data_IF_300584065049
#
_entry.id   IF_300584065049
#
_cell.length_a   1.000
_cell.length_b   1.000
_cell.length_c   1.000
_cell.angle_alpha   90.00
_cell.angle_beta   90.00
_cell.angle_gamma   90.00
#
_symmetry.space_group_name_H-M   'P 1'
#
loop_
_entity.id
_entity.type
_entity.pdbx_description
1 polymer ?
#
# COMPACT_ATOMS: atom_id res chain seq x y z
N UNK A 1 15.91 6.12 0.75
CA UNK A 1 16.66 5.54 1.32
C UNK A 1 16.79 6.35 3.24
N UNK A 2 17.20 6.87 2.99
CA UNK A 2 17.32 7.68 4.78
C UNK A 2 15.97 7.64 5.52
N UNK A 3 14.68 7.79 4.89
CA UNK A 3 13.49 8.17 5.37
C UNK A 3 13.03 7.18 5.47
N UNK A 4 13.27 5.63 4.73
CA UNK A 4 12.72 4.29 5.34
C UNK A 4 13.35 3.59 6.50
N UNK A 5 14.88 3.77 6.61
CA UNK A 5 16.14 3.42 7.98
C UNK A 5 14.70 4.55 8.93
N UNK A 6 14.66 5.36 9.09
CA UNK A 6 14.08 6.17 9.70
C UNK A 6 12.63 5.89 10.40
N UNK A 7 11.80 5.44 9.86
CA UNK A 7 10.65 4.65 10.04
C UNK A 7 10.45 3.43 10.42
N UNK A 8 11.53 2.68 9.95
CA UNK A 8 11.73 1.18 10.24
C UNK A 8 12.60 0.99 11.82
N UNK A 9 13.29 2.01 11.95
CA UNK A 9 14.38 2.11 13.30
C UNK A 9 13.28 2.88 14.12
N UNK A 10 12.19 3.83 13.71
CA UNK A 10 11.32 3.59 14.78
C UNK A 10 10.38 3.01 14.83
N UNK A 11 10.75 1.66 14.65
CA UNK A 11 9.94 0.05 14.74
C UNK A 11 8.78 -0.04 14.35
N UNK A 12 8.34 0.77 13.13
CA UNK A 12 7.58 -0.09 11.98
C UNK A 12 7.81 -1.26 11.37
N UNK A 13 6.76 -2.17 11.30
CA UNK A 13 7.16 -3.54 10.68
C UNK A 13 6.87 -3.63 8.90
N UNK A 14 6.55 -2.02 8.56
CA UNK A 14 6.76 -2.32 6.79
C UNK A 14 6.77 -0.88 6.47
N UNK A 15 6.76 -0.61 5.34
CA UNK A 15 6.51 0.69 4.55
C UNK A 15 5.48 0.29 3.33
N UNK A 16 4.99 1.00 2.71
CA UNK A 16 4.05 1.46 1.75
C UNK A 16 4.80 2.64 0.78
N UNK A 17 5.71 2.39 -0.23
CA UNK A 17 6.19 3.21 -1.08
C UNK A 17 5.10 3.72 -1.87
N UNK A 18 4.92 4.93 -1.64
CA UNK A 18 4.30 5.53 -3.04
C UNK A 18 5.08 6.13 -4.40
N UNK A 19 4.73 6.49 -5.20
CA UNK A 19 5.23 7.11 -6.68
C UNK A 19 6.18 5.95 -6.61
N UNK A 20 5.94 4.62 -7.08
CA UNK A 20 6.78 3.71 -7.91
C UNK A 20 6.64 3.64 -9.19
N UNK A 21 7.46 4.30 -10.36
CA UNK A 21 6.89 3.75 -11.48
C UNK A 21 7.52 2.81 -12.15
N UNK A 22 9.08 2.77 -11.13
CA UNK A 22 9.82 1.40 -12.63
C UNK A 22 10.36 0.85 -11.59
N UNK A 23 11.12 -0.23 -12.26
CA UNK A 23 11.41 -1.65 -11.51
C UNK A 23 12.72 -1.43 -10.68
N UNK A 24 13.35 -0.38 -10.90
CA UNK A 24 14.60 0.54 -10.24
C UNK A 24 13.86 1.35 -9.08
N UNK A 25 13.14 1.66 -9.09
CA UNK A 25 12.46 2.58 -7.90
C UNK A 25 12.05 1.06 -6.67
N UNK A 26 11.04 0.24 -7.48
CA UNK A 26 10.95 -1.15 -6.51
C UNK A 26 12.20 -1.37 -6.12
N UNK A 27 13.09 -1.67 -6.66
CA UNK A 27 14.26 -2.25 -5.79
C UNK A 27 14.83 -1.61 -4.81
N UNK A 28 15.04 -0.04 -5.27
CA UNK A 28 15.65 0.75 -4.90
C UNK A 28 14.86 0.82 -3.33
N UNK A 29 13.72 0.81 -3.14
CA UNK A 29 12.63 0.49 -2.28
C UNK A 29 13.10 -0.84 -1.45
N UNK A 30 12.96 -2.02 -1.85
CA UNK A 30 13.70 -3.04 -1.26
C UNK A 30 14.78 -2.86 -0.31
N UNK A 31 15.99 -2.47 -1.16
CA UNK A 31 17.00 -2.29 -1.13
C UNK A 31 17.25 -1.47 0.49
N UNK A 32 16.45 -0.53 0.60
CA UNK A 32 16.67 0.57 1.22
C UNK A 32 15.63 0.10 2.79
N UNK A 33 15.22 -1.09 2.39
CA UNK A 33 14.25 -1.69 3.85
C UNK A 33 15.32 -2.84 4.23
N UNK A 34 15.99 -3.65 3.57
CA UNK A 34 17.19 -4.87 3.88
C UNK A 34 18.71 -4.64 4.42
N UNK A 35 18.91 -5.32 5.46
CA UNK A 35 20.41 -5.01 5.59
C UNK A 35 21.21 -5.87 4.87
N UNK A 36 22.86 -5.66 4.68
CA UNK A 36 23.69 -6.31 3.73
C UNK A 36 23.28 -7.63 4.06
N UNK A 37 23.95 -8.30 3.37
CA UNK A 37 24.48 -8.10 1.90
C UNK A 37 23.20 -7.87 0.94
N UNK A 38 21.61 -8.50 1.09
CA UNK A 38 20.30 -8.43 0.25
C UNK A 38 20.17 -6.58 0.19
N UNK A 39 20.04 -5.77 1.36
CA UNK A 39 20.50 -4.41 1.13
C UNK A 39 21.51 -3.46 1.57
N UNK A 40 21.16 -2.49 1.73
CA UNK A 40 21.45 -1.01 2.11
C UNK A 40 21.39 -0.73 3.57
N UNK A 41 20.33 -0.97 4.20
CA UNK A 41 19.95 -0.60 5.62
C UNK A 41 20.89 -0.28 6.71
N UNK A 42 21.11 1.16 7.43
CA UNK A 42 22.30 0.62 7.90
C UNK A 42 21.45 0.52 9.50
N UNK A 43 22.48 -0.44 10.64
CA UNK A 43 22.23 -1.04 11.55
C UNK A 43 21.99 0.11 12.62
N UNK A 44 21.03 0.01 13.22
CA UNK A 44 20.75 0.90 14.46
C UNK A 44 19.36 0.87 14.46
N UNK A 45 18.46 -0.37 14.99
CA UNK A 45 17.42 -0.35 14.80
C UNK A 45 16.67 0.21 16.38
N UNK A 46 17.55 0.70 17.28
CA UNK A 46 16.84 1.14 18.54
C UNK A 46 15.78 0.35 19.08
N UNK A 47 14.83 1.37 18.87
CA UNK A 47 13.33 0.84 19.15
C UNK A 47 12.70 -0.48 18.55
N UNK A 48 13.23 -0.76 16.93
CA UNK A 48 12.72 -2.00 16.45
C UNK A 48 13.04 -3.22 17.75
N UNK A 49 14.45 -2.86 17.92
CA UNK A 49 15.13 -4.11 18.43
C UNK A 49 14.94 -4.50 19.89
N UNK A 50 14.34 -2.99 20.48
CA UNK A 50 14.35 -2.97 21.66
C UNK A 50 13.96 -4.01 23.08
N UNK A 51 12.90 -5.45 21.99
CA UNK A 51 12.16 -6.01 22.83
C UNK A 51 12.27 -7.49 22.04
N UNK A 52 13.18 -7.42 21.11
CA UNK A 52 13.02 -8.23 20.27
C UNK A 52 14.66 -8.94 20.03
N UNK A 53 14.92 -10.21 20.49
CA UNK A 53 16.37 -10.61 20.40
C UNK A 53 17.19 -11.07 19.50
N UNK A 54 16.13 -11.65 18.42
CA UNK A 54 16.17 -12.08 17.70
C UNK A 54 15.97 -11.05 16.54
N UNK A 55 15.34 -9.99 16.53
CA UNK A 55 15.45 -9.23 15.23
C UNK A 55 16.90 -8.95 14.23
N UNK A 56 17.84 -9.22 14.81
CA UNK A 56 19.00 -8.80 13.94
C UNK A 56 19.08 -10.19 12.51
N UNK A 57 18.43 -11.36 13.08
CA UNK A 57 18.43 -12.56 11.98
C UNK A 57 16.69 -12.33 11.63
N UNK A 58 15.66 -11.98 12.13
CA UNK A 58 14.50 -12.17 11.19
C UNK A 58 14.22 -10.66 10.65
N UNK A 59 14.47 -9.54 11.08
CA UNK A 59 13.70 -8.31 10.41
C UNK A 59 13.89 -7.83 8.66
N UNK A 60 15.12 -8.83 7.91
CA UNK A 60 14.44 -8.94 6.37
C UNK A 60 13.97 -9.81 6.01
N UNK A 61 13.11 -10.67 6.74
CA UNK A 61 12.08 -11.55 6.64
C UNK A 61 11.15 -10.97 7.12
N UNK A 62 10.53 -10.40 8.22
CA UNK A 62 9.49 -9.56 8.45
C UNK A 62 8.96 -8.21 8.41
N UNK A 63 9.66 -7.77 7.46
CA UNK A 63 9.76 -6.30 7.45
C UNK A 63 9.10 -6.25 5.77
N UNK A 64 7.07 -5.98 6.37
CA UNK A 64 6.54 -5.72 4.84
C UNK A 64 7.35 -4.75 4.09
N UNK A 65 7.63 -4.84 3.01
CA UNK A 65 7.70 -4.07 1.77
C UNK A 65 6.39 -4.08 0.54
N UNK A 66 5.50 -2.87 0.91
CA UNK A 66 4.53 -2.71 -0.44
C UNK A 66 5.08 -1.40 -1.21
N UNK A 67 4.17 -1.27 -2.35
CA UNK A 67 4.20 -0.03 -3.08
C UNK A 67 2.79 0.48 -3.51
N UNK A 68 2.82 1.50 -3.91
CA UNK A 68 1.53 2.29 -4.55
C UNK A 68 1.91 1.84 -5.62
N UNK A 69 0.60 1.44 -6.52
CA UNK A 69 0.49 1.90 -8.26
C UNK A 69 -0.52 2.80 -8.62
N UNK A 70 -0.18 4.02 -8.75
CA UNK A 70 -1.25 4.91 -8.29
C UNK A 70 -0.58 5.82 -9.95
N UNK A 71 -0.21 5.81 -10.87
CA UNK A 71 0.32 6.41 -12.16
C UNK A 71 0.12 5.48 -13.16
N UNK A 72 0.24 6.12 -14.50
CA UNK A 72 0.02 5.88 -15.91
C UNK A 72 1.24 4.79 -16.03
N UNK A 73 2.53 4.91 -15.62
CA UNK A 73 3.90 4.84 -15.68
C UNK A 73 4.16 3.77 -15.15
N UNK A 74 3.08 3.65 -13.63
CA UNK A 74 3.67 2.22 -12.86
C UNK A 74 2.49 1.25 -13.49
N UNK A 75 1.44 1.55 -14.23
CA UNK A 75 0.69 0.56 -14.85
C UNK A 75 1.77 -0.21 -16.30
N UNK A 76 2.09 1.14 -16.86
CA UNK A 76 3.16 0.53 -18.32
C UNK A 76 4.15 -0.56 -17.88
N UNK A 77 4.63 -0.12 -16.04
CA UNK A 77 5.45 -1.13 -15.60
C UNK A 77 5.01 -2.14 -15.22
N UNK A 78 3.85 -2.29 -14.30
CA UNK A 78 3.64 -3.14 -13.20
C UNK A 78 4.04 -4.61 -13.25
N UNK A 79 4.27 -5.08 -14.04
CA UNK A 79 4.48 -6.66 -14.57
C UNK A 79 6.28 -6.72 -13.90
N UNK A 80 6.97 -5.41 -14.30
CA UNK A 80 8.54 -5.60 -14.31
C UNK A 80 8.71 -4.84 -12.90
N UNK A 81 7.92 -3.80 -11.78
CA UNK A 81 7.79 -3.73 -10.78
C UNK A 81 6.95 -4.79 -9.39
N UNK A 82 6.14 -5.92 -10.05
CA UNK A 82 5.68 -6.52 -9.55
C UNK A 82 6.66 -7.91 -9.52
N UNK A 83 7.61 -8.29 -10.59
CA UNK A 83 8.60 -9.09 -10.67
C UNK A 83 9.56 -9.04 -9.81
N UNK A 84 9.57 -7.64 -8.99
CA UNK A 84 11.03 -7.35 -7.62
C UNK A 84 10.94 -8.72 -6.69
N UNK A 85 12.24 -9.24 -6.66
CA UNK A 85 12.01 -9.71 -5.38
C UNK A 85 12.49 -9.27 -4.06
N UNK A 86 11.25 -9.26 -2.82
CA UNK A 86 11.26 -8.37 -1.88
C UNK A 86 9.82 -7.45 -1.97
N UNK A 87 9.70 -7.41 -3.01
CA UNK A 87 7.61 -6.65 -3.02
C UNK A 87 7.30 -7.43 -2.68
N UNK A 88 6.05 -7.44 -1.45
CA UNK A 88 5.46 -8.39 -1.06
C UNK A 88 4.28 -8.29 -1.14
N UNK A 89 4.03 -6.95 -1.76
CA UNK A 89 2.11 -6.34 -2.18
C UNK A 89 2.37 -4.83 -2.58
N UNK A 90 1.17 -5.14 -2.82
CA UNK A 90 0.94 -3.37 -4.15
C UNK A 90 -0.42 -3.16 -3.53
N UNK A 91 -0.36 -1.89 -3.60
CA UNK A 91 -1.37 -0.80 -3.25
C UNK A 91 -1.93 0.35 -4.26
N UNK A 92 -3.19 -0.10 -4.54
CA UNK A 92 -3.62 1.07 -5.12
C UNK A 92 -4.36 1.98 -4.35
N UNK A 93 -3.77 3.60 -5.05
CA UNK A 93 -3.98 5.34 -4.49
C UNK A 93 -4.77 5.26 -5.34
N UNK A 94 -6.16 5.31 -5.08
CA UNK A 94 -7.58 5.01 -5.89
C UNK A 94 -7.36 6.98 -6.89
N UNK A 95 -7.35 7.75 -5.63
CA UNK A 95 -7.05 9.32 -5.91
C UNK A 95 -6.47 9.47 -6.58
N UNK A 96 -4.83 9.29 -6.79
CA UNK A 96 -3.88 9.67 -7.95
C UNK A 96 -4.04 8.98 -8.62
N UNK A 97 -4.04 7.65 -8.70
CA UNK A 97 -4.63 6.77 -10.11
C UNK A 97 -5.57 7.30 -10.71
N UNK A 98 -6.92 7.85 -9.86
CA UNK A 98 -7.40 8.74 -11.12
C UNK A 98 -7.39 9.70 -11.68
N UNK A 99 -6.28 10.41 -10.92
CA UNK A 99 -6.03 11.91 -11.21
C UNK A 99 -4.62 11.79 -12.16
N UNK A 100 -4.06 10.69 -12.45
CA UNK A 100 -3.01 10.79 -12.90
C UNK A 100 -3.59 10.10 -14.57
N UNK A 101 -4.56 9.73 -14.22
CA UNK A 101 -5.22 8.52 -15.77
C UNK A 101 -5.88 10.07 -16.29
N UNK A 102 -5.95 11.46 -15.79
CA UNK A 102 -6.97 12.45 -16.21
C UNK A 102 -8.52 12.53 -16.21
N UNK A 103 -8.59 11.87 -15.15
CA UNK A 103 -9.95 11.55 -14.69
C UNK A 103 -10.27 12.11 -13.46
N UNK A 104 -11.31 12.03 -12.74
CA UNK A 104 -12.03 13.03 -11.31
C UNK A 104 -11.29 12.95 -10.57
N UNK A 105 -11.46 13.29 -9.01
CA UNK A 105 -10.82 13.52 -7.67
C UNK A 105 -12.13 14.09 -6.81
N UNK A 106 -13.06 12.87 -6.07
CA UNK A 106 -12.97 11.26 -6.20
C UNK A 106 -12.87 10.53 -7.50
N UNK A 107 -12.62 9.70 -7.33
CA UNK A 107 -12.51 8.63 -8.12
C UNK A 107 -13.80 8.43 -8.96
N UNK A 108 -14.20 8.30 -10.12
CA UNK A 108 -15.88 7.90 -10.90
C UNK A 108 -15.29 6.23 -10.91
N UNK A 109 -16.04 5.48 -10.28
CA UNK A 109 -16.18 4.21 -9.89
C UNK A 109 -17.30 3.40 -11.45
N UNK A 110 -17.72 4.30 -12.11
CA UNK A 110 -18.91 4.17 -13.40
C UNK A 110 -17.48 4.04 -14.68
N UNK A 111 -16.82 4.72 -14.26
CA UNK A 111 -15.42 5.51 -15.54
C UNK A 111 -14.81 3.72 -16.31
N UNK A 112 -15.27 3.15 -16.73
CA UNK A 112 -14.52 1.94 -17.41
C UNK A 112 -13.36 1.99 -17.47
N UNK A 113 -12.66 3.03 -17.99
CA UNK A 113 -10.99 3.23 -17.77
C UNK A 113 -10.46 3.08 -16.72
N UNK A 114 -10.67 3.88 -15.22
CA UNK A 114 -10.59 3.42 -14.32
C UNK A 114 -10.67 2.09 -13.59
N UNK A 115 -11.90 1.62 -13.77
CA UNK A 115 -11.83 0.15 -13.05
C UNK A 115 -11.20 -0.95 -13.85
N UNK A 116 -11.05 -0.85 -15.30
CA UNK A 116 -9.73 -1.68 -16.05
C UNK A 116 -9.02 -1.60 -15.52
N UNK A 117 -8.60 -0.36 -15.24
CA UNK A 117 -6.91 -0.36 -14.77
C UNK A 117 -6.65 -0.97 -12.89
N UNK A 118 -7.93 -0.98 -12.33
CA UNK A 118 -7.88 -1.36 -10.82
C UNK A 118 -8.22 -2.99 -11.23
N UNK A 119 -8.92 -3.34 -11.77
CA UNK A 119 -8.84 -4.95 -12.02
C UNK A 119 -7.77 -5.91 -13.20
N UNK A 120 -6.98 -4.56 -14.12
CA UNK A 120 -5.74 -5.17 -14.56
C UNK A 120 -4.50 -5.22 -13.31
N UNK A 121 -4.41 -4.14 -11.86
CA UNK A 121 -3.65 -4.33 -11.33
C UNK A 121 -3.73 -5.63 -10.14
N UNK A 122 -5.01 -5.58 -10.20
CA UNK A 122 -5.65 -7.04 -9.39
C UNK A 122 -4.88 -8.04 -9.97
N UNK A 123 -5.02 -8.25 -11.20
CA UNK A 123 -4.17 -9.69 -12.47
C UNK A 123 -3.43 -9.85 -12.24
N UNK A 124 -2.35 -9.02 -12.73
CA UNK A 124 -0.52 -8.92 -12.42
C UNK A 124 -0.53 -9.50 -11.01
N UNK A 125 -1.03 -8.42 -9.73
CA UNK A 125 -0.56 -9.34 -8.89
C UNK A 125 -0.95 -10.36 -8.55
N UNK A 126 -2.15 -10.72 -8.72
CA UNK A 126 -2.33 -12.24 -8.79
C UNK A 126 -1.05 -13.19 -9.59
N UNK A 127 -0.78 -13.13 -10.53
CA UNK A 127 0.27 -13.92 -11.23
C UNK A 127 1.55 -13.71 -11.11
N UNK A 128 1.71 -12.67 -10.28
CA UNK A 128 3.12 -12.37 -9.25
C UNK A 128 2.93 -13.18 -7.87
N UNK A 129 1.64 -13.78 -7.33
CA UNK A 129 1.20 -14.13 -6.44
C UNK A 129 1.42 -13.28 -5.29
N UNK A 130 1.52 -11.69 -5.35
CA UNK A 130 0.99 -10.93 -4.42
C UNK A 130 -0.16 -10.53 -4.24
N UNK A 131 -0.45 -10.20 -2.63
CA UNK A 131 -1.61 -9.30 -2.33
C UNK A 131 -1.71 -7.89 -3.23
N UNK A 132 -2.92 -7.68 -3.61
CA UNK A 132 -3.45 -6.26 -4.15
C UNK A 132 -4.29 -5.90 -3.07
N UNK A 133 -4.26 -4.28 -2.82
CA UNK A 133 -5.13 -4.15 -1.79
C UNK A 133 -5.19 -2.51 -2.22
N UNK A 134 -6.23 -2.06 -2.16
CA UNK A 134 -6.47 -0.01 -2.12
C UNK A 134 -7.53 0.68 -0.96
N UNK A 135 -7.25 1.52 -1.27
CA UNK A 135 -8.45 2.59 -0.02
C UNK A 135 -9.95 2.45 -0.68
N UNK A 136 -10.83 2.19 0.58
CA UNK A 136 -12.21 1.71 -0.08
C UNK A 136 -12.96 2.78 0.83
N UNK A 137 -13.98 2.77 -0.04
CA UNK A 137 -15.05 3.73 0.69
C UNK A 137 -16.03 2.36 1.17
N UNK A 138 -17.13 3.02 1.96
CA UNK A 138 -18.30 1.86 2.61
C UNK A 138 -18.86 1.20 1.15
N UNK A 139 -19.10 1.69 0.02
CA UNK A 139 -20.06 1.15 -0.84
C UNK A 139 -19.29 0.29 -2.09
N UNK A 140 -17.91 0.68 -1.81
CA UNK A 140 -16.80 -0.48 -2.89
C UNK A 140 -16.16 -1.67 -2.16
N UNK A 141 -16.02 -1.71 -0.64
CA UNK A 141 -15.61 -2.03 -0.03
C UNK A 141 -15.87 -3.82 0.35
N UNK A 142 -17.13 -3.77 -0.52
CA UNK A 142 -17.62 -6.14 -0.35
C UNK A 142 -17.35 -6.22 -1.74
N UNK A 143 -17.40 -5.73 -2.98
CA UNK A 143 -16.89 -5.95 -4.07
C UNK A 143 -15.46 -6.13 -4.30
N UNK A 144 -14.47 -5.33 -3.56
CA UNK A 144 -13.17 -5.08 -3.49
C UNK A 144 -13.19 -6.76 -2.96
N UNK A 145 -13.32 -6.93 -1.68
CA UNK A 145 -12.82 -7.94 -1.06
C UNK A 145 -13.40 -9.51 -1.76
N UNK A 146 -14.76 -9.34 -2.50
CA UNK A 146 -15.48 -10.08 -3.18
C UNK A 146 -14.12 -10.83 -4.36
N UNK A 147 -13.75 -9.74 -5.16
CA UNK A 147 -12.50 -9.56 -6.41
C UNK A 147 -11.65 -10.42 -6.04
N UNK A 148 -11.08 -10.21 -4.30
CA UNK A 148 -10.16 -10.84 -4.22
C UNK A 148 -8.74 -9.75 -3.37
N UNK A 149 -9.55 -8.71 -3.31
CA UNK A 149 -8.18 -7.55 -2.62
C UNK A 149 -8.31 -7.98 -1.37
N UNK A 150 -7.02 -8.04 -1.02
CA UNK A 150 -6.53 -8.64 0.77
C UNK A 150 -6.08 -7.31 1.34
N UNK A 151 -5.40 -6.32 0.82
CA UNK A 151 -4.75 -5.23 1.59
C UNK A 151 -5.33 -3.60 1.66
N UNK A 152 -6.96 -3.99 1.95
CA UNK A 152 -7.68 -2.85 1.83
C UNK A 152 -7.41 -2.21 2.83
N UNK A 153 -7.64 -0.60 2.81
CA UNK A 153 -8.46 0.34 4.00
C UNK A 153 -9.40 0.39 3.79
N UNK A 154 -10.11 0.88 5.02
CA UNK A 154 -11.80 0.64 4.94
C UNK A 154 -12.24 2.44 5.77
N UNK A 155 -12.28 2.97 4.63
CA UNK A 155 -12.51 4.04 4.98
C UNK A 155 -11.47 4.82 6.05
N UNK A 156 -10.83 6.32 6.49
CA UNK A 156 -10.03 7.02 7.40
C UNK A 156 -10.70 6.46 8.87
N UNK A 157 -9.67 7.08 9.83
CA UNK A 157 -10.33 7.03 11.34
C UNK A 157 -10.86 8.28 11.41
N UNK A 158 -10.45 9.49 11.34
CA UNK A 158 -11.45 10.92 11.32
C UNK A 158 -12.59 10.70 10.62
N UNK A 159 -13.02 9.91 9.12
CA UNK A 159 -14.45 10.03 8.85
C UNK A 159 -15.01 8.79 9.60
N UNK A 160 -14.36 7.43 10.07
CA UNK A 160 -15.41 6.64 11.01
C UNK A 160 -15.60 7.55 12.22
N UNK A 161 -14.87 8.27 12.76
CA UNK A 161 -15.32 9.42 14.07
C UNK A 161 -16.13 10.19 13.43
N UNK A 162 -16.45 10.92 12.27
CA UNK A 162 -17.11 11.48 12.05
C UNK A 162 -18.57 11.39 11.84
N UNK A 163 -18.57 9.67 11.12
CA UNK A 163 -19.64 9.10 11.25
C UNK A 163 -20.69 8.59 12.06
N UNK A 164 -19.73 8.14 13.51
CA UNK A 164 -20.15 7.71 14.54
C UNK A 164 -20.29 8.50 15.27
N UNK A 165 -20.24 10.15 15.37
CA UNK A 165 -20.59 11.43 15.49
C UNK A 165 -21.76 11.90 15.41
N UNK A 166 -22.10 11.68 13.84
CA UNK A 166 -22.95 12.26 13.45
C UNK A 166 -24.45 11.34 13.74
N UNK A 167 -24.38 10.03 13.54
CA UNK A 167 -25.18 9.36 13.90
C UNK A 167 -25.56 9.35 15.46
N UNK A 168 -24.61 9.40 16.44
CA UNK A 168 -24.94 9.63 18.03
C UNK A 168 -25.88 10.86 18.16
N UNK A 169 -25.34 12.20 17.55
CA UNK A 169 -26.19 13.40 17.39
C UNK A 169 -28.02 13.03 16.99
N UNK A 170 -27.91 12.90 15.49
CA UNK A 170 -28.94 12.20 15.36
C UNK A 170 -29.92 11.33 16.45
N UNK A 171 -29.58 10.47 16.39
CA UNK A 171 -30.37 9.59 17.61
C UNK A 171 -30.44 10.29 19.01
N UNK A 172 -29.59 11.62 19.40
CA UNK A 172 -29.40 12.23 20.65
C UNK A 172 -30.48 13.46 20.43
N UNK A 173 -30.67 13.75 19.28
CA UNK A 173 -31.85 14.41 19.17
C UNK A 173 -33.62 13.85 18.50
N UNK A 174 -33.32 12.07 18.43
CA UNK A 174 -34.42 11.92 18.49
C UNK A 174 -34.99 11.74 17.02
N UNK A 175 -34.17 11.78 15.68
CA UNK A 175 -34.37 11.37 14.47
C UNK A 175 -33.79 10.20 14.27
#
# INVERSE_FOLDING_TARGET
>A
PVIIKRILDLGAHGIVVPWVNTKEEAEAAVRAARYPPEGIRGWGPRRAARWDPDYRDTADEEILVAIQVETQESLDNLDAILGVDGIDACYIGPWDLSNNLGFSVPPDYDNKVFTDAVEHVLEVANDHGKPAGMWCNLDNVVWAVEKGFRFNTVINADMMLAYGAAEAVKRGRGN
#
